data_IF_596645510845
#
_entry.id   IF_596645510845
#
_cell.length_a   1.000
_cell.length_b   1.000
_cell.length_c   1.000
_cell.angle_alpha   90.00
_cell.angle_beta   90.00
_cell.angle_gamma   90.00
#
_symmetry.space_group_name_H-M   'P 1'
#
loop_
_entity.id
_entity.type
_entity.pdbx_description
1 polymer ?
#
# COMPACT_ATOMS: atom_id res chain seq x y z
N UNK A 1 14.43 -31.80 1.50
CA UNK A 1 14.76 -30.13 0.86
C UNK A 1 14.24 -29.39 2.18
N UNK A 2 15.32 -29.13 2.92
CA UNK A 2 14.71 -28.19 3.96
C UNK A 2 14.25 -26.62 3.89
N UNK A 3 13.30 -26.83 4.06
CA UNK A 3 12.20 -25.35 3.92
C UNK A 3 12.91 -24.11 5.49
N UNK A 4 14.13 -23.32 4.35
CA UNK A 4 14.68 -22.24 5.15
C UNK A 4 13.23 -21.15 5.06
N UNK A 5 13.02 -21.61 6.29
CA UNK A 5 12.44 -20.73 6.71
C UNK A 5 13.56 -19.02 7.51
N UNK A 6 13.57 -18.64 6.70
CA UNK A 6 14.06 -16.75 6.88
C UNK A 6 12.71 -16.25 7.72
N UNK A 7 13.34 -16.07 8.98
CA UNK A 7 13.52 -15.31 10.13
C UNK A 7 13.37 -13.83 9.51
N UNK A 8 12.45 -13.07 9.78
CA UNK A 8 12.71 -11.76 9.50
C UNK A 8 13.60 -11.30 10.85
N UNK A 9 15.16 -11.28 10.75
CA UNK A 9 15.82 -10.43 11.13
C UNK A 9 15.39 -9.58 11.99
N UNK A 10 15.24 -9.30 12.85
CA UNK A 10 15.21 -8.00 13.87
C UNK A 10 15.93 -6.62 13.66
N UNK A 11 15.59 -6.06 12.84
CA UNK A 11 16.27 -4.72 12.19
C UNK A 11 16.27 -3.40 13.71
N UNK A 12 17.41 -3.51 14.18
CA UNK A 12 17.27 -2.67 15.24
C UNK A 12 15.66 -1.28 14.69
N UNK A 13 14.91 -0.98 15.27
CA UNK A 13 13.94 0.09 15.34
C UNK A 13 14.49 1.18 14.11
N UNK A 14 14.97 1.49 13.09
CA UNK A 14 14.87 3.08 12.63
C UNK A 14 14.38 3.82 12.85
N UNK A 15 13.92 4.94 14.06
CA UNK A 15 13.23 5.83 14.19
C UNK A 15 13.78 6.89 12.92
N UNK A 16 13.53 7.37 12.26
CA UNK A 16 12.87 8.34 10.94
C UNK A 16 12.91 9.58 11.14
N UNK A 17 13.54 10.77 11.07
CA UNK A 17 12.78 12.06 11.30
C UNK A 17 12.09 12.60 10.03
N UNK A 18 10.93 12.89 10.01
CA UNK A 18 9.86 13.50 8.83
C UNK A 18 10.31 14.89 8.86
N UNK A 19 10.36 14.96 7.13
CA UNK A 19 10.32 15.99 6.39
C UNK A 19 8.80 16.17 6.28
N UNK A 20 8.44 17.32 6.88
CA UNK A 20 6.85 18.33 7.37
C UNK A 20 6.56 18.86 6.28
N UNK A 21 7.81 19.13 5.19
CA UNK A 21 7.56 20.53 4.33
C UNK A 21 7.05 19.58 3.22
N UNK A 22 7.53 17.93 3.67
CA UNK A 22 6.97 17.21 2.57
C UNK A 22 5.58 16.21 2.06
N UNK A 23 5.23 16.53 3.72
CA UNK A 23 3.70 15.69 3.89
C UNK A 23 2.19 16.78 3.52
N UNK A 24 1.25 16.26 2.64
CA UNK A 24 0.09 16.51 2.79
C UNK A 24 -0.82 16.34 3.66
N UNK A 25 -0.63 16.89 4.88
CA UNK A 25 -1.97 17.05 5.79
C UNK A 25 -2.88 17.64 5.48
N UNK A 26 -3.98 17.16 5.52
CA UNK A 26 -5.46 18.33 5.60
C UNK A 26 -5.36 18.68 6.94
N UNK A 27 -6.36 19.72 7.11
CA UNK A 27 -6.93 20.32 8.39
C UNK A 27 -7.24 19.72 9.30
N UNK A 28 -7.42 18.12 9.18
CA UNK A 28 -8.08 17.79 10.03
C UNK A 28 -7.09 16.45 11.09
N UNK A 29 -5.50 16.36 10.65
CA UNK A 29 -4.65 15.86 11.04
C UNK A 29 -3.37 16.35 11.10
N UNK A 30 -2.78 16.37 11.82
CA UNK A 30 -1.29 16.74 12.41
C UNK A 30 -0.24 16.21 10.97
N UNK A 31 0.85 16.64 11.30
CA UNK A 31 1.59 15.95 10.04
C UNK A 31 2.36 15.05 11.00
N UNK A 32 3.49 13.85 10.61
CA UNK A 32 3.92 12.92 11.38
C UNK A 32 5.24 13.40 11.50
N UNK A 33 5.97 13.40 12.74
CA UNK A 33 7.33 14.18 13.19
C UNK A 33 8.06 13.12 13.14
N UNK A 34 7.86 11.63 13.24
CA UNK A 34 8.85 10.85 13.37
C UNK A 34 8.12 9.66 13.15
N UNK A 35 8.75 8.59 12.36
CA UNK A 35 8.45 7.33 11.50
C UNK A 35 9.23 5.87 12.26
N UNK A 36 8.57 5.26 12.64
CA UNK A 36 8.90 4.04 13.53
C UNK A 36 8.69 2.63 12.68
N UNK A 37 9.32 1.32 12.51
CA UNK A 37 8.39 0.61 12.60
C UNK A 37 7.66 -0.27 12.84
N UNK A 38 6.47 -0.31 12.56
CA UNK A 38 4.99 -0.28 13.11
C UNK A 38 4.64 -1.83 12.63
N UNK A 39 4.49 -3.00 13.22
CA UNK A 39 4.18 -4.13 13.27
C UNK A 39 2.26 -3.86 12.98
N UNK A 40 1.98 -5.03 12.10
CA UNK A 40 0.93 -5.08 11.36
C UNK A 40 -0.09 -6.53 11.12
N UNK A 41 -0.86 -6.71 11.17
CA UNK A 41 -1.77 -7.71 10.69
C UNK A 41 -2.61 -7.61 9.59
N UNK A 42 -2.24 -8.71 8.41
CA UNK A 42 -2.84 -8.36 7.43
C UNK A 42 -3.91 -8.71 7.55
N UNK A 43 -5.14 -7.13 6.61
CA UNK A 43 -6.08 -7.62 7.33
C UNK A 43 -7.10 -9.04 5.81
N UNK A 44 -6.17 -9.21 5.01
CA UNK A 44 -6.90 -10.44 4.29
C UNK A 44 -6.39 -11.98 4.35
N UNK A 45 -5.63 -12.05 5.18
CA UNK A 45 -4.63 -13.26 5.10
C UNK A 45 -3.74 -13.22 6.62
N UNK A 46 -4.04 -12.24 7.44
CA UNK A 46 -3.51 -11.88 8.98
C UNK A 46 -2.26 -12.63 9.00
N UNK A 47 -0.93 -12.61 7.96
CA UNK A 47 0.07 -12.28 8.32
C UNK A 47 0.45 -10.93 8.95
N UNK A 48 1.20 -10.91 9.91
CA UNK A 48 2.17 -10.47 10.88
C UNK A 48 3.16 -9.59 9.97
N UNK A 49 3.07 -8.46 9.60
CA UNK A 49 4.41 -7.56 8.73
C UNK A 49 4.59 -6.46 9.75
N UNK A 50 5.90 -6.08 9.15
CA UNK A 50 6.05 -4.51 9.18
C UNK A 50 6.29 -3.51 8.40
N UNK A 51 5.23 -2.40 8.64
CA UNK A 51 5.37 -0.96 7.90
C UNK A 51 6.91 -0.69 8.25
N UNK A 52 7.79 -0.62 7.69
CA UNK A 52 8.99 -0.12 7.99
C UNK A 52 8.97 1.51 8.08
N UNK A 53 10.00 2.07 8.80
CA UNK A 53 10.18 3.71 9.13
C UNK A 53 9.98 4.13 7.84
N UNK A 54 11.11 3.21 6.87
CA UNK A 54 11.54 3.72 5.24
C UNK A 54 9.82 3.64 4.23
N UNK A 55 9.38 2.62 4.46
CA UNK A 55 8.63 2.60 3.47
C UNK A 55 7.35 4.01 4.00
N UNK A 56 6.82 4.31 5.41
CA UNK A 56 5.79 5.14 5.78
C UNK A 56 7.07 6.87 5.09
N UNK A 57 8.51 7.01 5.48
CA UNK A 57 8.80 7.71 4.85
C UNK A 57 8.49 8.34 3.55
N UNK A 58 8.71 6.86 2.66
CA UNK A 58 8.61 7.05 0.85
C UNK A 58 6.93 7.43 0.87
N UNK A 59 6.14 6.69 1.79
CA UNK A 59 4.64 6.98 1.45
C UNK A 59 4.00 8.64 1.53
N UNK A 60 4.82 9.14 2.51
CA UNK A 60 3.94 10.44 3.09
C UNK A 60 4.71 11.78 2.23
N UNK A 61 5.90 11.50 2.47
CA UNK A 61 7.03 12.35 1.64
C UNK A 61 7.55 12.33 -0.16
N UNK A 62 7.07 11.18 -0.35
CA UNK A 62 7.56 10.69 -1.76
C UNK A 62 6.77 10.84 -2.74
N UNK A 63 5.17 9.43 -2.02
CA UNK A 63 4.10 9.34 -2.89
C UNK A 63 3.06 10.92 -2.48
N UNK A 64 3.10 11.10 -1.39
CA UNK A 64 2.35 12.48 -1.06
C UNK A 64 0.81 11.54 -0.34
N UNK A 65 1.02 10.03 0.17
CA UNK A 65 0.10 9.94 0.67
C UNK A 65 -0.85 10.39 1.54
N UNK A 66 -1.36 10.05 2.04
CA UNK A 66 -2.47 10.90 3.10
C UNK A 66 -1.77 10.64 4.65
N UNK A 67 -1.76 10.99 5.56
CA UNK A 67 -0.99 11.29 6.83
C UNK A 67 -1.72 10.13 7.66
N UNK A 68 -3.09 10.15 7.67
CA UNK A 68 -3.71 9.15 8.17
C UNK A 68 -3.79 7.60 7.73
N UNK A 69 -3.30 7.82 6.47
CA UNK A 69 -3.41 6.13 6.02
C UNK A 69 -2.30 5.61 6.42
N UNK A 70 -2.84 4.16 6.97
CA UNK A 70 -1.72 2.94 7.55
C UNK A 70 -1.27 1.81 6.39
N UNK A 71 -0.56 0.96 6.68
CA UNK A 71 -0.50 -0.37 6.00
C UNK A 71 -1.52 -1.40 6.85
N UNK A 72 -2.32 -1.79 6.36
CA UNK A 72 -3.51 -2.72 6.55
C UNK A 72 -3.10 -3.64 5.65
N UNK A 73 -2.54 -4.04 4.79
CA UNK A 73 -2.92 -5.20 4.20
C UNK A 73 -0.77 -5.78 3.46
N UNK A 74 -0.33 -6.81 3.49
CA UNK A 74 0.98 -7.23 3.37
C UNK A 74 1.25 -7.00 1.35
N UNK A 75 2.32 -6.95 1.00
CA UNK A 75 2.83 -6.84 -0.17
C UNK A 75 2.11 -7.88 -1.10
N UNK A 76 2.01 -9.47 -0.59
CA UNK A 76 1.18 -10.42 -1.65
C UNK A 76 -0.25 -9.65 -1.62
N UNK A 77 -1.08 -9.77 -0.63
CA UNK A 77 -2.23 -9.25 -1.17
C UNK A 77 -2.56 -8.14 -1.59
N UNK A 78 -1.83 -6.97 -1.41
CA UNK A 78 -1.63 -5.86 -2.19
C UNK A 78 -1.26 -6.02 -3.78
N UNK A 79 -0.81 -7.00 -3.96
CA UNK A 79 -0.59 -7.38 -5.77
C UNK A 79 -1.40 -7.86 -6.21
N UNK A 80 -2.50 -9.09 -5.49
CA UNK A 80 -3.71 -9.72 -6.05
C UNK A 80 -4.24 -8.90 -6.11
N UNK A 81 -4.84 -7.98 -5.19
CA UNK A 81 -5.28 -6.86 -5.61
C UNK A 81 -5.77 -6.16 -6.65
N UNK A 82 -4.13 -5.92 -7.06
CA UNK A 82 -3.73 -4.99 -8.31
C UNK A 82 -4.26 -5.67 -9.51
N UNK A 83 -3.92 -7.12 -9.66
CA UNK A 83 -3.95 -8.06 -10.67
C UNK A 83 -5.60 -8.06 -10.66
N UNK A 84 -6.29 -8.87 -9.59
CA UNK A 84 -7.70 -9.06 -9.84
C UNK A 84 -8.32 -7.33 -10.80
N UNK A 85 -7.81 -6.16 -10.07
CA UNK A 85 -8.62 -4.48 -10.66
C UNK A 85 -8.23 -4.58 -12.04
N UNK A 86 -6.48 -5.23 -12.15
CA UNK A 86 -6.39 -5.21 -13.81
C UNK A 86 -7.35 -5.54 -14.54
N UNK A 87 -7.62 -6.80 -14.52
CA UNK A 87 -7.69 -8.16 -14.92
C UNK A 87 -9.70 -7.92 -15.39
N UNK A 88 -10.44 -7.30 -14.40
CA UNK A 88 -11.75 -6.67 -13.99
C UNK A 88 -11.65 -5.32 -15.53
N UNK A 89 -10.86 -4.13 -15.00
CA UNK A 89 -10.59 -3.36 -15.73
C UNK A 89 -10.53 -3.73 -17.43
N UNK A 90 -9.52 -4.62 -17.88
CA UNK A 90 -9.77 -5.17 -18.71
C UNK A 90 -10.62 -6.19 -19.67
N UNK A 91 -11.21 -7.11 -19.13
CA UNK A 91 -12.76 -7.25 -19.15
C UNK A 91 -13.47 -6.32 -19.53
N UNK A 92 -13.73 -5.24 -18.90
CA UNK A 92 -14.47 -4.18 -18.93
C UNK A 92 -14.70 -3.16 -20.35
N UNK A 93 -13.09 -2.98 -20.60
CA UNK A 93 -12.92 -3.22 -22.07
C UNK A 93 -13.04 -3.29 -23.20
N UNK A 94 -12.90 -5.17 -23.46
CA UNK A 94 -13.14 -6.09 -24.21
C UNK A 94 -14.42 -5.58 -24.43
N UNK A 95 -15.46 -5.85 -23.18
CA UNK A 95 -17.39 -5.25 -23.22
C UNK A 95 -17.41 -4.44 -23.99
N UNK A 96 -16.69 -3.36 -23.76
CA UNK A 96 -17.11 -2.09 -24.22
C UNK A 96 -16.88 -1.97 -25.62
N UNK A 97 -15.67 -2.43 -26.17
CA UNK A 97 -15.33 -3.23 -27.54
C UNK A 97 -16.32 -3.46 -28.43
N UNK A 98 -16.56 -4.88 -27.83
CA UNK A 98 -17.91 -5.54 -28.20
C UNK A 98 -19.21 -5.13 -28.60
N UNK A 99 -19.77 -4.58 -27.69
CA UNK A 99 -20.97 -3.44 -27.52
C UNK A 99 -20.62 -2.22 -28.88
N UNK A 100 -20.47 -2.40 -30.01
CA UNK A 100 -20.80 -1.60 -31.03
C UNK A 100 -22.09 -0.57 -31.12
N UNK A 101 -22.12 0.38 -31.95
CA UNK A 101 -22.93 1.17 -31.79
C UNK A 101 -24.18 0.87 -32.00
N UNK A 102 -25.38 0.87 -30.85
CA UNK A 102 -26.58 0.35 -31.05
C UNK A 102 -27.34 1.33 -32.45
N UNK A 103 -27.57 0.51 -33.43
CA UNK A 103 -28.38 1.29 -34.27
C UNK A 103 -28.94 2.34 -34.05
N UNK A 104 -29.02 3.48 -34.39
CA UNK A 104 -29.60 4.65 -34.30
C UNK A 104 -30.76 4.24 -35.66
N UNK A 105 -32.05 3.80 -35.29
CA UNK A 105 -33.16 3.58 -36.02
C UNK A 105 -33.83 5.07 -35.68
#
# INVERSE_FOLDING_TARGET
>A
MVKRKTSPIARSARRIKADLSRQTPNNSYSPKLCYEDISFSCCDCGAVCVWTAEQQRLWYERWGGPVQSTAVRCRACRQRMRRAKSEQKIHMQQMALKKGPKNAG
#
